data_IF_180860328577
#
_entry.id   IF_180860328577
#
_cell.length_a   1.000
_cell.length_b   1.000
_cell.length_c   1.000
_cell.angle_alpha   90.00
_cell.angle_beta   90.00
_cell.angle_gamma   90.00
#
_symmetry.space_group_name_H-M   'P 1'
#
loop_
_entity.id
_entity.type
_entity.pdbx_description
1 polymer ?
#
# COMPACT_ATOMS: atom_id res chain seq x y z
N UNK A 1 -4.92 -8.94 22.63
CA UNK A 1 -3.74 -9.41 21.55
C UNK A 1 -4.11 -9.30 20.28
N UNK A 2 -5.13 -9.72 19.76
CA UNK A 2 -5.33 -10.42 18.06
C UNK A 2 -5.44 -8.96 17.55
N UNK A 3 -5.99 -8.06 18.15
CA UNK A 3 -6.51 -6.28 17.13
C UNK A 3 -4.66 -5.70 17.16
N UNK A 4 -4.22 -5.70 18.75
CA UNK A 4 -2.43 -5.20 18.37
C UNK A 4 -1.52 -5.73 17.43
N UNK A 5 -1.73 -7.11 17.43
CA UNK A 5 -0.52 -7.48 16.05
C UNK A 5 -1.31 -6.77 15.43
N UNK A 6 -2.29 -6.51 14.95
CA UNK A 6 -3.15 -6.05 12.94
C UNK A 6 -2.71 -4.57 13.16
N UNK A 7 -2.83 -3.73 14.14
CA UNK A 7 -2.41 -2.77 14.43
C UNK A 7 -0.81 -2.18 14.35
N UNK A 8 -0.11 -2.98 14.59
CA UNK A 8 1.24 -3.11 14.48
C UNK A 8 1.79 -3.24 12.82
N UNK A 9 0.92 -4.30 12.38
CA UNK A 9 1.60 -4.44 11.04
C UNK A 9 0.64 -3.00 9.88
N UNK A 10 -0.17 -2.66 10.68
CA UNK A 10 -0.16 -1.64 9.59
C UNK A 10 0.23 -0.16 9.67
N UNK A 11 0.99 0.23 10.99
CA UNK A 11 1.72 1.34 11.54
C UNK A 11 3.21 0.70 10.54
N UNK A 12 3.68 -0.43 10.81
CA UNK A 12 4.81 -0.68 9.98
C UNK A 12 4.83 -0.80 8.30
N UNK A 13 3.56 -0.89 7.55
CA UNK A 13 3.15 -0.63 6.16
C UNK A 13 3.43 0.59 5.90
N UNK A 14 2.57 1.44 6.59
CA UNK A 14 2.62 2.83 6.45
C UNK A 14 3.92 3.45 6.72
N UNK A 15 4.81 2.93 7.45
CA UNK A 15 6.42 3.86 7.31
C UNK A 15 7.18 3.15 6.16
N UNK A 16 6.26 2.05 5.61
CA UNK A 16 7.32 1.17 4.82
C UNK A 16 6.93 2.09 3.46
N UNK A 17 5.54 2.52 3.30
CA UNK A 17 5.43 3.45 2.73
C UNK A 17 5.69 5.25 2.23
N UNK A 18 5.95 5.00 3.58
CA UNK A 18 6.67 7.14 3.71
C UNK A 18 8.15 6.80 2.94
N UNK A 19 8.82 5.47 3.27
CA UNK A 19 10.02 5.40 3.11
C UNK A 19 10.15 4.69 1.35
N UNK A 20 9.28 4.39 0.86
CA UNK A 20 8.88 4.27 -0.61
C UNK A 20 8.82 5.29 -1.60
N UNK A 21 7.82 6.01 -0.89
CA UNK A 21 6.99 7.29 -1.48
C UNK A 21 8.63 8.31 -1.84
N UNK A 22 9.51 8.55 -0.67
CA UNK A 22 10.63 9.23 -0.17
C UNK A 22 11.79 8.56 -1.39
N UNK A 23 12.00 7.19 -1.31
CA UNK A 23 12.90 6.79 -2.41
C UNK A 23 12.43 6.83 -3.73
N UNK A 24 10.97 6.19 -4.07
CA UNK A 24 10.79 6.48 -5.27
C UNK A 24 11.17 8.59 -6.10
N UNK A 25 10.91 9.14 -5.08
CA UNK A 25 11.52 10.30 -5.74
C UNK A 25 12.75 10.21 -5.79
N UNK A 26 13.59 10.03 -4.87
CA UNK A 26 15.27 10.38 -5.09
C UNK A 26 15.66 9.36 -5.97
N UNK A 27 15.21 7.66 -6.90
CA UNK A 27 15.06 7.34 -7.36
C UNK A 27 15.19 8.09 -8.68
N UNK A 28 14.06 8.57 -8.69
CA UNK A 28 13.42 9.74 -9.63
C UNK A 28 14.48 10.28 -10.31
N UNK A 29 14.82 11.68 -9.12
CA UNK A 29 15.71 12.59 -9.23
C UNK A 29 16.92 12.20 -9.78
N UNK A 30 17.40 10.98 -9.22
CA UNK A 30 18.69 10.33 -9.82
C UNK A 30 18.48 10.16 -10.82
N UNK A 31 17.91 9.48 -11.84
CA UNK A 31 17.44 9.06 -13.48
C UNK A 31 17.25 10.51 -13.55
N UNK A 32 16.53 11.64 -13.50
CA UNK A 32 16.75 12.78 -14.05
C UNK A 32 17.73 13.34 -14.34
N UNK A 33 18.44 13.30 -13.05
CA UNK A 33 20.21 14.26 -13.50
C UNK A 33 21.28 13.12 -13.78
N UNK A 34 21.40 12.10 -14.10
CA UNK A 34 22.64 11.25 -13.69
C UNK A 34 22.16 10.48 -15.24
N UNK A 35 20.82 10.16 -15.60
CA UNK A 35 20.92 9.02 -16.53
C UNK A 35 21.06 9.64 -18.02
N UNK A 36 21.45 10.59 -18.45
CA UNK A 36 21.23 11.28 -19.47
C UNK A 36 19.76 11.42 -20.68
N UNK A 37 18.82 10.62 -19.96
CA UNK A 37 17.27 10.27 -20.58
C UNK A 37 16.63 11.57 -21.24
N UNK A 38 16.80 12.01 -20.67
CA UNK A 38 16.17 13.67 -20.20
C UNK A 38 16.57 14.90 -21.20
N UNK A 39 16.53 15.68 -21.81
CA UNK A 39 17.95 16.64 -22.00
C UNK A 39 16.86 17.89 -20.57
N UNK A 40 18.28 18.24 -20.28
CA UNK A 40 17.72 19.41 -19.08
C UNK A 40 18.14 20.71 -19.28
N UNK A 41 16.83 20.67 -20.34
CA UNK A 41 16.46 22.32 -20.73
C UNK A 41 16.20 23.43 -19.65
N UNK A 42 16.77 24.51 -19.24
CA UNK A 42 16.45 25.19 -17.92
C UNK A 42 17.18 25.00 -17.11
N UNK A 43 17.99 25.48 -16.34
CA UNK A 43 18.76 25.57 -15.11
C UNK A 43 17.84 24.50 -13.88
N UNK A 44 18.96 23.14 -13.66
CA UNK A 44 18.48 22.39 -12.30
C UNK A 44 18.14 23.54 -11.25
N UNK A 45 16.64 23.00 -9.98
CA UNK A 45 16.63 23.82 -8.97
C UNK A 45 17.95 23.12 -8.18
N UNK A 46 18.29 23.66 -7.07
CA UNK A 46 18.77 23.16 -6.16
C UNK A 46 17.88 22.03 -5.52
N UNK A 47 18.70 20.46 -5.66
CA UNK A 47 18.07 19.39 -4.84
C UNK A 47 16.99 19.93 -3.29
N UNK A 48 17.53 20.73 -2.83
CA UNK A 48 16.29 21.29 -1.42
C UNK A 48 15.38 21.35 -2.20
N UNK A 49 15.07 22.51 -3.41
CA UNK A 49 13.88 23.12 -3.90
C UNK A 49 12.86 21.53 -4.21
N UNK A 50 13.17 20.15 -4.69
CA UNK A 50 12.58 19.52 -5.09
C UNK A 50 12.47 18.54 -4.08
N UNK A 51 13.20 18.78 -2.57
CA UNK A 51 12.97 17.61 -2.15
C UNK A 51 11.75 17.88 -0.92
N UNK A 52 11.51 19.34 -0.17
CA UNK A 52 10.81 19.91 0.62
C UNK A 52 9.33 19.34 -0.07
N UNK A 53 9.10 19.65 -1.05
CA UNK A 53 7.76 19.60 -1.53
C UNK A 53 7.55 18.48 -1.53
N UNK A 54 7.96 17.13 -1.64
CA UNK A 54 7.86 15.58 -1.83
C UNK A 54 7.38 15.57 0.19
N UNK A 55 8.58 15.80 0.59
CA UNK A 55 8.52 15.70 2.71
C UNK A 55 7.10 16.16 2.65
N UNK A 56 6.63 17.27 2.42
CA UNK A 56 5.24 17.62 2.44
C UNK A 56 4.14 16.90 2.44
N UNK A 57 4.05 16.24 1.22
CA UNK A 57 3.36 15.51 0.39
C UNK A 57 3.44 13.68 0.99
N UNK A 58 4.50 13.26 1.53
CA UNK A 58 4.33 12.31 2.28
C UNK A 58 2.75 11.95 3.08
N UNK A 59 2.65 13.07 3.91
CA UNK A 59 1.35 12.61 4.91
C UNK A 59 -0.10 12.50 3.68
N UNK A 60 -0.21 13.37 3.10
CA UNK A 60 -0.86 13.65 1.86
C UNK A 60 -1.15 12.05 1.32
N UNK A 61 -0.18 11.77 0.76
CA UNK A 61 0.24 10.36 -0.05
C UNK A 61 -0.50 9.34 1.00
N UNK A 62 0.12 8.96 2.49
CA UNK A 62 -0.45 8.05 3.28
C UNK A 62 -2.07 8.31 3.83
N UNK A 63 -2.35 9.53 3.74
CA UNK A 63 -4.08 9.98 4.24
C UNK A 63 -4.89 9.31 3.02
N UNK A 64 -4.13 9.77 1.40
CA UNK A 64 -4.81 9.20 0.67
C UNK A 64 -5.07 7.43 0.24
N UNK A 65 -3.92 6.87 0.48
CA UNK A 65 -3.70 5.88 0.63
C UNK A 65 -4.67 4.90 1.60
N UNK A 66 -4.73 5.69 3.20
CA UNK A 66 -6.06 5.93 4.11
C UNK A 66 -7.31 5.14 3.59
N UNK A 67 -7.62 6.48 3.15
CA UNK A 67 -9.17 6.33 2.45
C UNK A 67 -9.29 5.54 1.79
N UNK A 68 -8.27 5.15 0.48
CA UNK A 68 -8.64 4.02 -0.52
C UNK A 68 -8.81 2.69 0.16
N UNK A 69 -8.59 2.37 1.29
CA UNK A 69 -8.54 1.43 2.09
C UNK A 69 -7.19 0.74 1.92
N UNK A 70 -6.58 1.10 1.46
CA UNK A 70 -4.58 0.12 1.38
C UNK A 70 -4.37 -0.27 2.33
N UNK A 71 -4.30 -0.19 3.73
CA UNK A 71 -4.29 -0.40 5.07
C UNK A 71 -5.03 -1.28 5.86
N UNK A 72 -6.43 -1.02 5.25
CA UNK A 72 -7.18 -2.48 5.38
C UNK A 72 -6.96 -3.59 5.44
N UNK A 73 -6.42 -4.81 6.66
CA UNK A 73 -6.10 -5.91 6.80
C UNK A 73 -6.95 -7.06 6.01
N UNK A 74 -7.90 -7.10 5.08
CA UNK A 74 -8.57 -7.32 3.91
C UNK A 74 -7.88 -8.45 3.77
N UNK A 75 -8.70 -9.89 4.19
CA UNK A 75 -7.30 -10.88 3.89
C UNK A 75 -7.72 -12.04 2.89
N UNK A 76 -8.88 -11.40 2.33
CA UNK A 76 -9.31 -12.27 0.83
C UNK A 76 -9.69 -10.98 -0.06
N UNK A 77 -8.02 -10.11 -0.52
CA UNK A 77 -8.47 -8.89 -1.46
C UNK A 77 -7.53 -9.60 -2.33
N UNK A 78 -8.22 -9.01 -3.73
CA UNK A 78 -7.93 -9.73 -5.42
C UNK A 78 -6.66 -8.24 -5.82
N UNK A 79 -5.66 -8.75 -5.80
CA UNK A 79 -4.47 -7.88 -6.19
C UNK A 79 -4.89 -7.04 -7.33
N UNK A 80 -5.69 -7.10 -8.43
CA UNK A 80 -6.53 -6.29 -9.42
C UNK A 80 -6.87 -5.30 -8.45
N UNK A 81 -7.74 -5.72 -7.40
CA UNK A 81 -8.23 -4.47 -7.09
C UNK A 81 -7.44 -3.54 -5.99
N UNK A 82 -6.54 -3.71 -5.50
CA UNK A 82 -5.07 -3.08 -4.61
C UNK A 82 -4.39 -2.33 -5.26
N UNK A 83 -4.11 -3.14 -7.25
CA UNK A 83 -3.24 -1.94 -8.01
C UNK A 83 -4.29 -1.08 -7.99
N UNK A 84 -5.69 -1.48 -8.74
CA UNK A 84 -6.56 -0.21 -8.98
C UNK A 84 -6.52 0.94 -7.82
N UNK A 85 -6.34 0.81 -6.79
CA UNK A 85 -6.50 1.42 -5.55
C UNK A 85 -5.08 2.06 -5.60
N UNK A 86 -3.98 1.67 -5.67
CA UNK A 86 -2.66 2.04 -5.76
C UNK A 86 -2.43 3.10 -7.38
N UNK A 87 -3.27 3.14 -8.25
CA UNK A 87 -3.14 3.79 -9.20
C UNK A 87 -4.14 5.29 -9.02
N UNK A 88 -5.47 5.11 -8.57
CA UNK A 88 -5.69 5.85 -8.24
C UNK A 88 -5.66 6.83 -7.28
N UNK A 89 -4.50 6.20 -6.43
CA UNK A 89 -3.82 7.05 -4.91
C UNK A 89 -3.39 7.95 -5.67
N UNK A 90 -2.48 7.26 -6.72
CA UNK A 90 -1.77 8.04 -7.31
C UNK A 90 -1.92 9.27 -7.85
N UNK A 91 -2.67 8.71 -8.83
CA UNK A 91 -3.39 10.45 -9.63
C UNK A 91 -4.07 11.37 -8.84
N UNK A 92 -4.45 10.95 -8.01
CA UNK A 92 -5.34 11.72 -6.68
C UNK A 92 -3.54 12.56 -6.19
N UNK A 93 -2.83 11.74 -5.81
CA UNK A 93 -1.69 11.83 -5.41
C UNK A 93 -1.11 13.31 -6.29
N UNK A 94 -0.32 13.02 -7.60
CA UNK A 94 -0.04 13.53 -8.11
C UNK A 94 -0.95 15.33 -8.86
N UNK A 95 -2.51 15.17 -8.74
CA UNK A 95 -3.22 16.07 -9.14
C UNK A 95 -3.40 17.19 -8.05
N UNK A 96 -2.90 16.92 -6.49
CA UNK A 96 -2.98 17.34 -5.39
C UNK A 96 -1.30 18.12 -5.24
N UNK A 97 -0.81 17.07 -5.70
CA UNK A 97 1.16 17.92 -5.68
C UNK A 97 1.12 18.50 -6.79
N UNK A 98 0.68 18.76 -7.96
CA UNK A 98 0.97 19.86 -8.82
C UNK A 98 -0.25 20.94 -8.44
N UNK A 99 -1.37 20.96 -7.72
CA UNK A 99 -2.27 22.14 -7.21
C UNK A 99 -1.48 23.12 -6.29
N UNK A 100 -0.55 22.16 -5.67
CA UNK A 100 0.28 22.76 -4.37
C UNK A 100 1.59 23.23 -5.04
N UNK A 101 1.75 22.97 -6.09
CA UNK A 101 3.55 23.83 -6.89
C UNK A 101 2.56 24.99 -7.08
N UNK A 102 1.50 24.76 -7.88
CA UNK A 102 0.75 25.94 -8.77
C UNK A 102 0.50 26.81 -7.50
N UNK A 103 -0.31 27.12 -6.52
CA UNK A 103 -0.16 28.01 -5.53
C UNK A 103 0.36 28.09 -4.67
N UNK A 104 1.76 27.35 -4.73
CA UNK A 104 3.04 28.38 -4.09
C UNK A 104 3.88 28.93 -4.82
N UNK A 105 3.44 28.96 -6.63
CA UNK A 105 4.17 29.40 -7.13
C UNK A 105 5.17 28.86 -7.78
N UNK A 106 5.72 27.85 -7.57
CA UNK A 106 6.75 26.41 -8.39
C UNK A 106 6.69 26.71 -9.46
N UNK A 107 6.82 27.70 -10.45
CA UNK A 107 6.91 27.48 -11.86
C UNK A 107 7.86 26.85 -12.29
N UNK A 108 9.14 26.87 -11.77
CA UNK A 108 10.24 26.25 -12.12
C UNK A 108 10.24 24.50 -11.90
N UNK A 109 9.06 23.93 -11.53
CA UNK A 109 9.40 22.48 -11.08
C UNK A 109 9.67 21.56 -12.02
N UNK A 110 10.23 21.14 -12.57
CA UNK A 110 10.03 20.18 -13.46
C UNK A 110 9.29 19.27 -13.82
N UNK A 111 8.26 19.93 -15.73
CA UNK A 111 7.13 18.51 -15.39
C UNK A 111 7.55 17.17 -15.75
N UNK A 112 8.82 16.91 -16.41
CA UNK A 112 8.88 16.01 -16.78
C UNK A 112 9.74 14.78 -15.35
N UNK A 113 9.99 15.71 -14.15
CA UNK A 113 9.71 15.17 -12.78
C UNK A 113 8.60 14.18 -12.23
N UNK A 114 7.60 15.48 -12.31
CA UNK A 114 6.41 14.71 -11.70
C UNK A 114 5.95 13.54 -12.94
N UNK A 115 5.58 13.44 -13.89
CA UNK A 115 5.58 12.70 -14.33
C UNK A 115 6.32 11.16 -14.75
N UNK A 116 7.78 11.55 -14.13
CA UNK A 116 8.69 10.08 -14.08
C UNK A 116 8.37 9.78 -12.65
N UNK A 117 8.32 10.92 -11.33
CA UNK A 117 7.91 10.45 -10.19
C UNK A 117 6.60 9.34 -10.18
N UNK A 118 5.58 10.04 -11.09
CA UNK A 118 4.30 9.22 -11.04
C UNK A 118 4.82 7.57 -11.31
N UNK A 119 5.10 7.27 -12.27
CA UNK A 119 5.70 6.12 -12.78
C UNK A 119 6.22 5.61 -12.15
N UNK A 120 7.28 6.28 -11.52
CA UNK A 120 8.23 5.23 -10.54
C UNK A 120 7.78 4.60 -9.05
N UNK A 121 6.61 5.41 -8.62
CA UNK A 121 6.23 5.31 -7.57
C UNK A 121 5.18 4.66 -7.54
N UNK A 122 4.29 4.16 -8.78
CA UNK A 122 2.98 3.09 -8.69
C UNK A 122 3.84 1.72 -8.79
N UNK A 123 4.92 2.18 -9.85
CA UNK A 123 5.93 1.15 -9.91
C UNK A 123 6.42 0.34 -8.77
N UNK A 124 6.97 1.11 -7.67
CA UNK A 124 7.58 0.26 -6.99
C UNK A 124 6.62 0.26 -5.85
N UNK A 125 5.89 1.12 -5.27
CA UNK A 125 4.44 0.75 -4.40
C UNK A 125 3.79 -0.64 -5.01
N UNK A 126 3.72 -0.93 -6.12
CA UNK A 126 3.04 -2.39 -6.44
C UNK A 126 3.93 -3.37 -6.40
N UNK A 127 5.31 -3.16 -6.20
CA UNK A 127 5.85 -4.23 -5.81
C UNK A 127 6.08 -4.15 -4.71
N UNK A 128 6.18 -3.29 -3.60
CA UNK A 128 6.16 -3.63 -2.37
C UNK A 128 5.40 -3.81 -1.76
N UNK A 129 4.28 -3.65 -2.41
CA UNK A 129 2.89 -4.18 -1.73
C UNK A 129 2.75 -5.81 -2.38
N UNK A 130 3.25 -6.47 -3.46
CA UNK A 130 3.50 -7.75 -3.65
C UNK A 130 4.40 -8.42 -2.77
N UNK A 131 5.37 -7.89 -2.29
CA UNK A 131 6.61 -8.21 -1.42
C UNK A 131 5.98 -8.44 -0.38
N UNK A 132 5.44 -7.42 0.78
CA UNK A 132 4.72 -7.28 1.71
C UNK A 132 3.22 -8.32 1.97
N UNK A 133 2.94 -8.66 1.00
CA UNK A 133 1.86 -9.57 0.95
C UNK A 133 2.27 -10.67 0.57
N UNK A 134 3.41 -11.27 0.23
CA UNK A 134 3.89 -12.67 0.06
C UNK A 134 4.40 -13.07 1.05
N UNK A 135 5.10 -11.94 2.13
CA UNK A 135 5.62 -12.08 3.44
C UNK A 135 4.61 -12.56 4.51
N UNK A 136 4.05 -11.69 4.61
CA UNK A 136 2.83 -11.63 5.55
C UNK A 136 1.73 -13.10 5.19
N UNK A 137 1.57 -13.45 4.21
CA UNK A 137 1.10 -15.01 4.04
C UNK A 137 2.13 -15.84 4.12
N UNK A 138 3.31 -15.50 3.77
CA UNK A 138 4.34 -16.91 4.42
C UNK A 138 4.11 -17.39 5.55
N UNK A 139 4.16 -15.76 6.64
CA UNK A 139 3.98 -15.44 8.06
C UNK A 139 2.69 -16.68 8.55
N UNK A 140 1.61 -16.13 7.75
CA UNK A 140 0.18 -16.69 8.34
C UNK A 140 0.61 -18.61 7.80
N UNK A 141 0.47 -18.84 7.51
CA UNK A 141 1.19 -20.40 7.31
C UNK A 141 2.00 -21.04 8.05
N UNK A 142 3.03 -19.87 8.59
CA UNK A 142 3.34 -20.26 9.84
C UNK A 142 3.06 -20.45 11.37
N UNK A 143 1.42 -19.82 11.65
CA UNK A 143 0.55 -19.86 11.99
C UNK A 143 0.74 -18.39 13.11
N UNK A 144 1.90 -17.38 12.50
CA UNK A 144 1.77 -16.23 12.86
C UNK A 144 0.42 -15.19 12.30
N UNK A 145 0.40 -14.16 13.18
CA UNK A 145 -1.41 -13.59 12.67
C UNK A 145 -2.62 -14.11 12.16
N UNK A 146 -2.91 -15.36 13.11
CA UNK A 146 -3.90 -16.17 12.65
C UNK A 146 -4.97 -15.39 13.59
N UNK A 147 -6.33 -15.73 12.96
CA UNK A 147 -7.74 -15.70 13.42
C UNK A 147 -8.39 -16.60 13.80
N UNK A 148 -8.73 -17.01 14.74
CA UNK A 148 -9.71 -18.14 15.41
C UNK A 148 -11.16 -18.28 15.17
N UNK A 149 -11.63 -18.72 14.63
CA UNK A 149 -13.33 -18.12 13.98
C UNK A 149 -14.00 -19.83 14.81
N UNK A 150 -14.96 -19.11 15.25
CA UNK A 150 -16.12 -20.28 15.84
C UNK A 150 -17.42 -20.49 14.92
N UNK A 151 -17.70 -20.98 14.89
CA UNK A 151 -19.22 -21.00 14.22
C UNK A 151 -20.11 -21.55 15.22
N UNK A 152 -21.42 -20.57 15.16
CA UNK A 152 -22.60 -21.14 15.33
C UNK A 152 -23.79 -21.33 14.67
N UNK A 153 -24.01 -22.74 14.91
CA UNK A 153 -24.86 -23.50 13.94
C UNK A 153 -23.81 -24.08 12.83
N UNK A 154 -24.90 -25.06 12.56
CA UNK A 154 -24.05 -26.15 11.26
C UNK A 154 -25.03 -25.19 10.20
N UNK A 155 -24.46 -25.23 8.97
CA UNK A 155 -24.94 -25.27 7.43
C UNK A 155 -24.35 -25.71 6.34
N UNK A 156 -24.81 -25.43 5.21
CA UNK A 156 -24.14 -26.09 4.42
C UNK A 156 -22.85 -24.86 4.06
N UNK A 157 -22.73 -23.46 4.16
CA UNK A 157 -22.19 -22.48 4.19
C UNK A 157 -20.91 -22.54 5.12
N UNK A 158 -21.03 -23.19 6.48
CA UNK A 158 -19.84 -23.28 7.40
C UNK A 158 -18.91 -24.33 6.83
N UNK A 159 -19.55 -25.36 6.57
CA UNK A 159 -18.59 -27.00 5.80
C UNK A 159 -18.02 -26.22 4.72
N UNK A 160 -18.44 -25.20 3.54
CA UNK A 160 -17.82 -24.71 2.58
C UNK A 160 -16.81 -24.13 3.42
N UNK A 161 -16.70 -23.15 3.80
CA UNK A 161 -16.11 -22.06 4.16
C UNK A 161 -14.92 -22.56 5.26
N UNK A 162 -15.35 -24.15 6.04
CA UNK A 162 -14.23 -24.98 6.16
C UNK A 162 -13.07 -24.93 5.45
N UNK A 163 -13.82 -25.65 4.51
CA UNK A 163 -12.90 -26.53 3.60
C UNK A 163 -12.35 -25.46 2.86
N UNK A 164 -12.29 -23.98 2.49
CA UNK A 164 -12.04 -23.18 1.53
C UNK A 164 -10.86 -22.65 2.61
N UNK A 165 -11.03 -22.69 4.12
CA UNK A 165 -10.00 -22.38 4.97
C UNK A 165 -8.35 -23.20 4.72
N UNK A 166 -9.06 -24.60 4.96
CA UNK A 166 -8.15 -25.46 5.04
C UNK A 166 -7.37 -25.75 3.59
N UNK A 167 -8.24 -25.36 2.20
CA UNK A 167 -7.37 -25.50 1.23
C UNK A 167 -6.26 -23.99 1.24
N UNK A 168 -6.73 -22.91 1.88
CA UNK A 168 -6.29 -21.57 1.83
C UNK A 168 -5.69 -21.18 3.05
N UNK A 169 -4.37 -22.20 3.60
CA UNK A 169 -4.10 -21.63 4.59
C UNK A 169 -3.41 -20.38 5.22
N UNK A 170 -2.91 -19.86 3.87
CA UNK A 170 -2.52 -18.41 3.78
C UNK A 170 -3.47 -17.87 3.89
N UNK A 171 -4.56 -17.10 4.20
CA UNK A 171 -5.59 -16.85 4.47
C UNK A 171 -5.66 -16.38 6.06
N UNK A 172 -5.18 -17.16 6.72
CA UNK A 172 -4.48 -17.19 8.24
C UNK A 172 -5.90 -17.31 9.29
N UNK A 173 -6.79 -18.21 8.84
CA UNK A 173 -7.71 -18.37 9.07
C UNK A 173 -7.89 -19.72 10.03
N UNK A 174 -8.20 -19.95 11.25
CA UNK A 174 -7.75 -21.33 12.25
C UNK A 174 -9.33 -21.52 12.57
N UNK A 175 -10.09 -22.73 12.14
CA UNK A 175 -11.31 -23.01 12.90
C UNK A 175 -11.10 -23.53 13.83
N UNK A 176 -12.08 -23.21 15.21
CA UNK A 176 -11.87 -23.90 16.69
C UNK A 176 -12.86 -25.11 16.49
N UNK A 177 -13.90 -24.89 16.35
CA UNK A 177 -15.17 -25.77 16.05
C UNK A 177 -16.79 -24.78 15.82
N UNK A 178 -17.83 -25.77 15.78
CA UNK A 178 -19.19 -25.66 15.55
C UNK A 178 -19.68 -25.94 16.41
N UNK A 179 -20.34 -24.88 17.34
CA UNK A 179 -21.25 -24.97 18.66
C UNK A 179 -22.71 -24.95 17.60
N UNK A 180 -23.38 -25.94 18.01
CA UNK A 180 -24.67 -26.55 17.62
C UNK A 180 -25.94 -26.27 19.08
N UNK A 181 -26.86 -25.41 18.74
CA UNK A 181 -27.56 -25.26 19.44
C UNK A 181 -28.56 -26.59 19.61
N UNK A 182 -28.49 -27.56 20.51
CA UNK A 182 -29.30 -28.47 20.87
C UNK A 182 -30.16 -28.22 21.43
N UNK A 183 -31.46 -27.63 20.47
CA UNK A 183 -32.73 -27.37 21.52
C UNK A 183 -33.51 -28.78 21.38
N UNK A 184 -33.44 -29.02 22.61
CA UNK A 184 -34.02 -29.93 23.44
C UNK A 184 -35.47 -29.55 23.68
#
# INVERSE_FOLDING_TARGET
MIKENQKIISKMIIFIDAVVILFSFLFTWYLRVYSGIMPVEGGLLSFKAYLVPVILMIPIYIFIYNFKGLYNNERIMFLSKEVGNIITSNVLGILIFTGVLFISKQIDYSRSILVLFFLVNITITSIERFVVRKFIRRMRKKGFNVKYTVFVGYSDGTERFNKLVEENKHWGYKVLGIFEDYKV
#
